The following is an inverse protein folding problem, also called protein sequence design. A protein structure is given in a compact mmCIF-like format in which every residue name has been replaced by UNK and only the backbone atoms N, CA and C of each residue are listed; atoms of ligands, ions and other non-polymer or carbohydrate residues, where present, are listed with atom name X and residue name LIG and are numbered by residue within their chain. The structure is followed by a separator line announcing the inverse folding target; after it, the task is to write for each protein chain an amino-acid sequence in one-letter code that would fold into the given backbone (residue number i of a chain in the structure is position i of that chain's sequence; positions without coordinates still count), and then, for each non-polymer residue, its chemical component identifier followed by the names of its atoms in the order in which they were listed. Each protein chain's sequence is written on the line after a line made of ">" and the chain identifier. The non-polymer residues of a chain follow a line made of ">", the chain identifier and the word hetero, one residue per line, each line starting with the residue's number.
data_IF_003203921891
#
_entry.id   IF_003203921891
#
_cell.length_a   1.000
_cell.length_b   1.000
_cell.length_c   1.000
_cell.angle_alpha   90.00
_cell.angle_beta   90.00
_cell.angle_gamma   90.00
#
_symmetry.space_group_name_H-M   'P 1'
#
loop_
_entity.id
_entity.type
_entity.pdbx_description
1 polymer ?
#
# COMPACT_ATOMS: atom_id res chain seq x y z
N UNK A 1 -1.16 -9.84 2.82
CA UNK A 1 -2.52 -9.73 2.74
C UNK A 1 -3.16 -10.17 3.99
N UNK A 2 -2.24 -11.91 4.15
CA UNK A 2 -3.05 -12.15 5.31
C UNK A 2 -3.11 -11.39 6.59
N UNK A 3 -1.86 -10.97 6.93
CA UNK A 3 -1.23 -10.16 8.11
C UNK A 3 -1.87 -8.76 7.86
N UNK A 4 -2.68 -8.38 7.34
CA UNK A 4 -3.64 -7.34 7.42
C UNK A 4 -5.02 -7.41 7.42
N UNK A 5 -5.47 -8.54 7.17
CA UNK A 5 -6.49 -9.33 7.58
C UNK A 5 -6.83 -9.76 9.15
N UNK A 6 -5.53 -10.18 9.47
CA UNK A 6 -5.99 -10.65 10.61
C UNK A 6 -5.63 -9.21 11.54
N UNK A 7 -5.15 -7.80 10.91
CA UNK A 7 -5.06 -6.99 11.69
C UNK A 7 -6.03 -5.61 12.51
N UNK A 8 -7.18 -6.15 12.41
CA UNK A 8 -8.53 -5.73 12.52
C UNK A 8 -8.87 -5.22 13.56
N UNK A 9 -8.40 -4.81 14.32
CA UNK A 9 -7.87 -4.57 15.81
C UNK A 9 -7.07 -4.17 16.30
N UNK A 10 -5.78 -3.36 15.64
CA UNK A 10 -5.06 -2.85 15.62
C UNK A 10 -5.28 -1.62 15.12
N UNK A 11 -4.28 -1.02 15.89
CA UNK A 11 -4.50 0.79 15.51
C UNK A 11 -4.31 1.23 14.24
N UNK A 12 -4.99 2.44 14.08
CA UNK A 12 -4.56 2.74 12.51
C UNK A 12 -3.30 2.75 11.90
N UNK A 13 -2.60 3.55 12.63
CA UNK A 13 -1.17 4.00 12.12
C UNK A 13 -0.45 2.53 12.05
N UNK A 14 -0.52 1.17 12.66
CA UNK A 14 -0.02 0.40 12.09
C UNK A 14 -0.69 -0.59 10.91
N UNK A 15 -2.52 -0.82 10.70
CA UNK A 15 -2.87 -0.86 9.79
C UNK A 15 -2.29 -0.54 8.50
N UNK A 16 -2.29 1.44 8.69
CA UNK A 16 -1.71 1.49 7.33
C UNK A 16 -0.63 1.40 7.14
N UNK A 17 0.77 0.97 8.15
CA UNK A 17 1.52 0.39 7.94
C UNK A 17 1.90 -0.77 7.11
N UNK A 18 0.94 -1.50 7.18
CA UNK A 18 0.55 -2.66 6.86
C UNK A 18 0.36 -2.73 5.14
N UNK A 19 -0.81 -1.93 4.86
CA UNK A 19 -1.00 -1.51 3.59
C UNK A 19 0.18 -0.93 2.78
N UNK A 20 1.17 0.18 3.17
CA UNK A 20 2.08 0.79 2.58
C UNK A 20 3.11 -0.56 2.14
N UNK A 21 3.88 -1.25 3.02
CA UNK A 21 4.05 -2.13 3.29
C UNK A 21 3.99 -3.36 1.70
N UNK A 22 2.35 -3.86 2.02
CA UNK A 22 2.09 -4.35 0.89
C UNK A 22 2.24 -3.65 -0.45
N UNK A 23 1.70 -2.50 -0.44
CA UNK A 23 1.69 -1.63 -1.47
C UNK A 23 3.28 -1.92 -2.37
N UNK A 24 4.73 -1.45 -1.49
CA UNK A 24 5.57 -1.29 -1.61
C UNK A 24 5.83 -2.44 -2.60
N UNK A 25 5.97 -4.12 -1.39
CA UNK A 25 6.18 -5.09 -1.94
C UNK A 25 5.12 -5.60 -3.13
N UNK A 26 4.11 -5.41 -3.39
CA UNK A 26 3.47 -5.56 -4.46
C UNK A 26 3.47 -5.09 -5.84
N UNK A 27 3.73 -3.43 -5.76
CA UNK A 27 4.11 -2.15 -6.57
C UNK A 27 4.14 -3.20 -8.20
N UNK A 28 5.11 -3.86 -8.28
CA UNK A 28 5.75 -4.19 -9.62
C UNK A 28 4.86 -5.42 -10.37
N UNK A 29 4.07 -5.78 -9.41
CA UNK A 29 2.73 -6.70 -9.73
C UNK A 29 1.50 -6.56 -9.75
N UNK A 30 0.39 -6.84 -10.88
CA UNK A 30 -0.52 -5.53 -11.30
C UNK A 30 -1.82 -6.12 -9.97
N UNK A 31 -2.01 -7.38 -10.03
CA UNK A 31 -3.17 -7.66 -9.08
C UNK A 31 -2.77 -7.35 -7.39
N UNK A 32 -1.57 -7.93 -7.11
CA UNK A 32 -1.18 -7.25 -5.48
C UNK A 32 -1.35 -5.50 -5.75
N UNK A 33 -0.99 -5.06 -6.32
CA UNK A 33 -0.66 -3.68 -6.31
C UNK A 33 -2.70 -3.02 -6.37
N UNK A 34 -2.53 -3.78 -7.38
CA UNK A 34 -4.42 -3.45 -6.98
C UNK A 34 -5.07 -3.39 -5.92
N UNK A 35 -5.31 -4.24 -5.87
CA UNK A 35 -6.14 -5.44 -4.28
C UNK A 35 -5.32 -4.34 -3.64
N UNK A 36 -4.36 -4.04 -3.22
CA UNK A 36 -3.67 -3.29 -2.16
C UNK A 36 -4.39 -1.90 -2.07
N UNK A 37 -4.25 -1.13 -3.01
CA UNK A 37 -5.11 0.20 -3.46
C UNK A 37 -6.59 0.17 -2.85
N UNK A 38 -7.63 -0.89 -3.43
CA UNK A 38 -9.06 -1.29 -2.88
C UNK A 38 -9.10 -1.43 -1.07
N UNK A 39 -7.63 -1.92 -0.81
CA UNK A 39 -8.07 -2.30 0.69
C UNK A 39 -7.58 -1.00 1.28
N UNK A 40 -6.65 -0.08 0.82
CA UNK A 40 -6.22 1.60 1.41
C UNK A 40 -7.81 2.04 0.85
N UNK A 41 -8.29 2.14 0.29
CA UNK A 41 -9.93 2.49 -0.19
C UNK A 41 -10.45 2.86 0.89
N UNK A 42 -10.92 0.91 1.12
CA UNK A 42 -11.51 0.46 2.24
C UNK A 42 -11.17 0.75 3.52
N UNK A 43 -9.81 1.07 3.82
CA UNK A 43 -9.86 1.87 5.05
C UNK A 43 -9.76 3.21 5.41
N UNK A 44 -9.62 4.16 3.83
CA UNK A 44 -10.08 5.35 4.04
C UNK A 44 -11.59 5.57 4.71
N UNK A 45 -12.54 5.13 3.36
CA UNK A 45 -14.14 5.01 3.77
C UNK A 45 -13.94 4.43 5.59
N UNK A 46 -13.36 3.71 5.98
CA UNK A 46 -14.22 3.03 7.50
C UNK A 46 -13.36 4.19 8.50
N UNK A 47 -12.36 4.41 8.08
CA UNK A 47 -12.06 5.86 9.12
C UNK A 47 -12.23 7.41 8.50
N UNK A 48 -13.63 7.66 7.25
CA UNK A 48 -13.88 8.87 6.86
C UNK A 48 -12.70 9.88 6.41
N UNK A 49 -11.91 9.50 5.83
CA UNK A 49 -10.60 10.16 5.07
C UNK A 49 -10.85 10.73 3.55
N UNK A 50 -11.69 11.01 3.34
CA UNK A 50 -12.03 11.89 2.14
C UNK A 50 -11.03 12.50 1.28
N UNK A 51 -9.83 12.90 1.43
CA UNK A 51 -8.41 13.08 0.91
C UNK A 51 -7.79 11.72 0.49
N UNK A 52 -8.33 10.68 1.64
CA UNK A 52 -7.83 9.31 0.77
C UNK A 52 -8.30 8.73 0.20
N UNK A 53 -9.64 8.68 -0.01
CA UNK A 53 -10.72 7.99 -0.48
C UNK A 53 -10.20 8.75 -2.44
N UNK A 54 -10.35 10.23 -2.12
CA UNK A 54 -10.48 10.39 -3.87
C UNK A 54 -8.48 10.18 -3.93
N UNK A 55 -8.29 9.71 -3.72
CA UNK A 55 -6.29 9.68 -4.08
C UNK A 55 -6.50 8.22 -4.37
N UNK A 56 -6.86 7.84 -3.45
CA UNK A 56 -6.99 5.60 -3.54
C UNK A 56 -7.54 6.08 -4.99
N UNK A 57 -9.17 6.23 -5.14
CA UNK A 57 -9.52 6.37 -6.54
C UNK A 57 -9.09 6.58 -7.84
N UNK A 58 -8.21 7.66 -7.62
CA UNK A 58 -7.51 8.32 -8.69
C UNK A 58 -6.57 7.12 -9.03
N UNK A 59 -5.48 6.81 -8.01
CA UNK A 59 -4.57 5.51 -8.01
C UNK A 59 -5.14 4.41 -8.12
N UNK A 60 -6.59 3.86 -8.07
CA UNK A 60 -6.83 2.29 -9.36
C UNK A 60 -6.91 2.69 -10.15
N UNK A 61 -7.30 3.69 -10.80
CA UNK A 61 -7.55 4.41 -12.57
C UNK A 61 -6.22 4.54 -12.69
N UNK A 62 -5.12 4.83 -12.43
CA UNK A 62 -3.98 4.71 -13.08
C UNK A 62 -3.13 3.27 -12.99
N UNK A 63 -3.22 2.52 -12.22
CA UNK A 63 -2.69 1.20 -12.05
C UNK A 63 -3.06 0.30 -13.36
N UNK A 64 -3.53 0.51 -14.34
CA UNK A 64 -3.38 -0.35 -15.87
C UNK A 64 -2.47 0.70 -16.20
N UNK A 65 -2.97 2.24 -16.40
CA UNK A 65 -1.78 2.51 -17.10
C UNK A 65 -0.41 2.66 -16.82
N UNK A 66 0.20 2.63 -15.32
CA UNK A 66 1.22 2.49 -14.76
C UNK A 66 1.84 1.31 -15.50
N UNK A 67 1.31 0.11 -15.47
CA UNK A 67 1.51 -1.15 -15.74
C UNK A 67 2.08 -1.51 -17.23
N UNK A 68 1.18 -0.79 -18.34
CA UNK A 68 1.39 -0.81 -19.43
C UNK A 68 2.30 -0.12 -19.89
N UNK A 69 2.71 0.97 -19.62
CA UNK A 69 4.01 1.81 -19.95
C UNK A 69 5.39 1.21 -18.68
N UNK A 70 4.89 0.38 -18.02
CA UNK A 70 6.04 -0.33 -17.02
C UNK A 70 6.98 1.18 -16.26
N UNK A 71 5.85 2.53 -16.00
CA UNK A 71 6.15 3.34 -15.45
C UNK A 71 5.45 2.98 -14.15
N UNK A 72 6.22 2.90 -12.76
CA UNK A 72 5.68 2.56 -11.44
C UNK A 72 7.02 3.57 -10.65
N UNK A 73 6.11 4.26 -9.95
CA UNK A 73 7.01 5.32 -8.56
C UNK A 73 7.45 4.32 -7.87
N UNK A 74 8.80 3.61 -8.00
CA UNK A 74 9.17 2.92 -7.05
C UNK A 74 9.07 3.30 -5.76
N UNK A 75 8.71 2.28 -4.58
CA UNK A 75 9.06 2.76 -3.01
C UNK A 75 8.03 3.87 -2.51
N UNK A 76 7.20 4.15 -3.35
CA UNK A 76 5.86 5.43 -3.02
C UNK A 76 4.96 4.32 -1.84
N UNK A 77 4.69 5.23 -1.22
CA UNK A 77 3.88 4.94 -0.14
C UNK A 77 2.04 4.12 -0.46
N UNK A 78 2.23 4.71 -1.55
CA UNK A 78 0.40 5.18 -2.20
C UNK A 78 -0.51 6.39 -1.20
N UNK A 79 0.06 6.29 -0.60
CA UNK A 79 -0.92 7.29 0.25
C UNK A 79 -1.38 8.83 -0.38
N UNK A 80 -2.20 9.32 -0.14
CA UNK A 80 -2.46 10.77 -1.18
C UNK A 80 -2.21 12.25 -1.08
N UNK A 81 -1.55 12.09 0.45
CA UNK A 81 -0.46 13.11 0.66
C UNK A 81 0.94 13.35 -0.28
N UNK A 82 1.31 12.11 -0.71
CA UNK A 82 2.57 12.35 -1.69
C UNK A 82 2.07 11.61 -3.28
N UNK A 83 2.86 12.79 -3.88
CA UNK A 83 2.22 12.52 -5.54
C UNK A 83 2.59 11.17 -5.55
N UNK A 84 1.21 10.82 -6.37
CA UNK A 84 1.40 9.38 -7.35
C UNK A 84 2.35 9.09 -8.51
N UNK A 85 3.11 9.94 -8.74
CA UNK A 85 4.31 9.54 -9.68
C UNK A 85 5.77 9.90 -8.72
N UNK A 86 5.75 10.01 -7.39
CA UNK A 86 6.80 9.88 -7.02
C UNK A 86 7.53 8.85 -6.47
N UNK A 87 8.28 8.37 -7.10
CA UNK A 87 9.25 7.56 -6.18
C UNK A 87 10.49 8.21 -5.65
N UNK A 88 10.44 7.17 -4.47
CA UNK A 88 11.02 7.37 -3.20
C UNK A 88 11.83 5.79 -2.47
N UNK A 89 12.68 6.86 -1.01
CA UNK A 89 12.91 5.54 0.04
C UNK A 89 11.68 5.16 0.59
N UNK A 90 11.30 4.01 0.54
CA UNK A 90 10.36 3.60 1.85
C UNK A 90 10.62 4.12 3.25
N UNK A 91 9.50 4.34 4.19
CA UNK A 91 10.51 4.96 5.48
C UNK A 91 10.50 3.54 6.83
N UNK A 92 11.66 4.05 7.33
CA UNK A 92 12.14 3.13 8.38
C UNK A 92 11.30 2.04 9.20
N UNK A 93 10.01 2.70 9.46
CA UNK A 93 9.11 1.93 9.81
C UNK A 93 8.26 1.39 8.70
N UNK A 94 8.49 1.48 7.84
CA UNK A 94 7.80 0.51 6.51
C UNK A 94 8.56 -0.67 6.39
N UNK A 95 9.40 -0.04 5.99
CA UNK A 95 10.83 -1.32 6.02
C UNK A 95 11.01 -2.33 7.07
N UNK A 96 10.84 -1.87 8.29
CA UNK A 96 10.85 -2.92 9.87
C UNK A 96 9.55 -3.75 9.72
N UNK A 97 8.54 -3.72 8.85
CA UNK A 97 6.99 -3.97 8.96
C UNK A 97 7.36 -5.34 7.40
N UNK A 98 7.76 -4.82 6.38
CA UNK A 98 8.30 -5.77 5.19
C UNK A 98 9.58 -6.60 6.01
N UNK A 99 10.13 -6.26 6.52
CA UNK A 99 11.33 -7.74 7.70
C UNK A 99 10.88 -8.31 8.01
N UNK A 100 10.09 -7.83 9.26
CA UNK A 100 9.11 -8.85 9.90
C UNK A 100 8.25 -9.93 9.50
N UNK A 101 7.59 -9.32 8.55
CA UNK A 101 7.02 -10.48 7.67
C UNK A 101 7.73 -11.15 6.69
N UNK A 102 8.98 -11.02 6.26
CA UNK A 102 9.63 -11.86 5.68
C UNK A 102 10.53 -13.12 6.46
N UNK A 103 10.90 -12.51 7.81
CA UNK A 103 11.31 -13.31 8.49
C UNK A 103 10.30 -14.62 8.84
N UNK A 104 8.97 -14.02 9.49
CA UNK A 104 7.86 -15.01 9.55
C UNK A 104 7.79 -15.62 8.63
N UNK A 105 8.14 -15.46 7.54
CA UNK A 105 7.81 -16.15 5.91
C UNK A 105 8.99 -17.23 6.42
N UNK A 106 10.23 -16.83 6.61
CA UNK A 106 11.21 -17.87 6.40
C UNK A 106 11.27 -18.88 7.76
N UNK A 107 10.80 -18.53 8.87
CA UNK A 107 10.17 -19.42 10.01
C UNK A 107 9.31 -20.55 10.08
N UNK A 108 8.60 -20.49 8.74
CA UNK A 108 7.32 -21.67 8.54
C UNK A 108 8.07 -22.11 7.62
#
# INVERSE_FOLDING_TARGET
>A
MEHYRSAAHEPDGQRWRLLEAAHIVGQTRFFPHLQVHCLMLSLALERRMPKEVLGQLFRIALVPLGHLFRRLPIGNSGRADISAFRAMAPSTEVLQVIAAARAANFSR
#
